data_IF_350022327765
#
_entry.id   IF_350022327765
#
_cell.length_a   1.000
_cell.length_b   1.000
_cell.length_c   1.000
_cell.angle_alpha   90.00
_cell.angle_beta   90.00
_cell.angle_gamma   90.00
#
_symmetry.space_group_name_H-M   'P 1'
#
loop_
_entity.id
_entity.type
_entity.pdbx_description
1 polymer ?
2 non-polymer ?
3 non-polymer ?
4 water ?
#
# COMPACT_ATOMS: atom_id res chain seq x y z
N UNK A 1 6.47 -13.49 0.71
CA UNK A 1 5.73 -12.24 0.66
C UNK A 1 4.84 -12.06 1.88
N UNK A 2 4.82 -13.07 2.75
CA UNK A 2 3.95 -13.03 3.93
C UNK A 2 4.20 -11.79 4.79
N UNK A 3 5.42 -11.63 5.26
CA UNK A 3 5.77 -10.51 6.13
C UNK A 3 5.68 -9.17 5.39
N UNK A 4 5.90 -9.20 4.08
CA UNK A 4 5.79 -8.00 3.26
C UNK A 4 4.34 -7.49 3.27
N UNK A 5 3.40 -8.36 2.92
CA UNK A 5 1.99 -7.99 2.89
C UNK A 5 1.40 -7.83 4.29
N UNK A 6 1.99 -8.51 5.27
CA UNK A 6 1.54 -8.39 6.65
C UNK A 6 1.85 -7.00 7.21
N UNK A 7 3.11 -6.57 7.07
CA UNK A 7 3.48 -5.23 7.51
C UNK A 7 2.60 -4.18 6.85
N UNK A 8 2.31 -4.37 5.56
CA UNK A 8 1.47 -3.44 4.82
C UNK A 8 0.03 -3.49 5.30
N UNK A 9 -0.48 -4.69 5.55
CA UNK A 9 -1.81 -4.83 6.11
C UNK A 9 -1.93 -4.21 7.48
N UNK A 10 -0.84 -4.23 8.25
CA UNK A 10 -0.81 -3.66 9.58
C UNK A 10 -0.76 -2.14 9.55
N UNK A 11 -0.01 -1.60 8.60
CA UNK A 11 0.06 -0.17 8.39
C UNK A 11 -1.33 0.38 8.10
N UNK A 12 -2.09 -0.35 7.29
CA UNK A 12 -3.37 0.17 6.81
C UNK A 12 -4.54 -0.12 7.74
N UNK A 13 -4.45 -1.17 8.53
CA UNK A 13 -5.39 -1.35 9.62
C UNK A 13 -5.18 -0.27 10.66
N UNK A 14 -3.91 0.05 10.93
CA UNK A 14 -3.56 1.10 11.87
C UNK A 14 -4.01 2.47 11.40
N UNK A 15 -3.80 2.77 10.11
CA UNK A 15 -4.26 4.02 9.52
C UNK A 15 -5.77 4.13 9.66
N UNK A 16 -6.47 3.01 9.51
CA UNK A 16 -7.92 2.98 9.70
C UNK A 16 -8.28 3.26 11.15
N UNK A 17 -7.50 2.72 12.08
CA UNK A 17 -7.74 2.92 13.50
C UNK A 17 -7.53 4.37 13.92
N UNK A 18 -6.45 4.99 13.44
CA UNK A 18 -6.21 6.41 13.69
C UNK A 18 -7.38 7.24 13.16
N UNK A 19 -7.83 6.95 11.93
CA UNK A 19 -8.94 7.69 11.36
C UNK A 19 -10.24 7.46 12.13
N UNK A 20 -10.46 6.23 12.58
CA UNK A 20 -11.65 5.93 13.37
C UNK A 20 -11.67 6.73 14.67
N UNK A 21 -10.50 6.94 15.26
CA UNK A 21 -10.39 7.73 16.48
C UNK A 21 -10.76 9.18 16.21
N UNK A 22 -10.35 9.70 15.05
CA UNK A 22 -10.75 11.05 14.67
C UNK A 22 -12.25 11.15 14.42
N UNK A 23 -12.78 10.21 13.63
CA UNK A 23 -14.21 10.18 13.34
C UNK A 23 -15.03 10.13 14.62
N UNK A 24 -14.64 9.27 15.55
CA UNK A 24 -15.32 9.16 16.83
C UNK A 24 -15.21 10.45 17.63
N UNK A 25 -14.01 11.01 17.69
CA UNK A 25 -13.77 12.27 18.38
C UNK A 25 -14.73 13.35 17.89
N UNK A 26 -14.84 13.46 16.57
CA UNK A 26 -15.66 14.48 15.94
C UNK A 26 -17.14 14.22 16.19
N UNK A 27 -17.51 12.94 16.21
CA UNK A 27 -18.89 12.55 16.45
C UNK A 27 -19.26 12.76 17.92
N UNK A 28 -18.34 12.43 18.80
CA UNK A 28 -18.58 12.54 20.24
C UNK A 28 -18.74 13.99 20.67
N UNK A 29 -18.06 14.90 19.98
CA UNK A 29 -18.12 16.32 20.31
C UNK A 29 -18.14 16.51 21.83
N UNK A 30 -17.09 16.02 22.48
CA UNK A 30 -17.07 15.93 23.93
C UNK A 30 -15.85 16.64 24.50
N UNK A 31 -16.09 17.75 25.19
CA UNK A 31 -15.02 18.58 25.73
C UNK A 31 -14.05 17.78 26.60
N UNK A 32 -12.76 17.93 26.31
CA UNK A 32 -11.71 17.33 27.12
C UNK A 32 -11.46 15.86 26.84
N UNK A 33 -11.97 15.36 25.73
CA UNK A 33 -11.82 13.93 25.42
C UNK A 33 -10.70 13.67 24.42
N UNK A 34 -10.18 14.73 23.81
CA UNK A 34 -9.24 14.55 22.71
C UNK A 34 -8.00 13.76 23.12
N UNK A 35 -7.57 13.92 24.36
CA UNK A 35 -6.42 13.16 24.86
C UNK A 35 -6.75 11.66 24.86
N UNK A 36 -7.97 11.31 25.27
CA UNK A 36 -8.40 9.92 25.21
C UNK A 36 -8.37 9.37 23.80
N UNK A 37 -8.86 10.15 22.85
CA UNK A 37 -8.95 9.70 21.47
C UNK A 37 -7.59 9.56 20.79
N UNK A 38 -6.65 10.43 21.17
CA UNK A 38 -5.29 10.31 20.65
C UNK A 38 -4.66 9.02 21.14
N UNK A 39 -4.83 8.75 22.43
CA UNK A 39 -4.29 7.53 23.03
C UNK A 39 -4.95 6.30 22.44
N UNK A 40 -6.27 6.34 22.29
CA UNK A 40 -7.02 5.19 21.78
C UNK A 40 -6.58 4.85 20.36
N UNK A 41 -6.60 5.85 19.49
CA UNK A 41 -6.19 5.67 18.10
C UNK A 41 -4.80 5.06 18.00
N UNK A 42 -3.85 5.60 18.76
CA UNK A 42 -2.49 5.07 18.76
C UNK A 42 -2.40 3.67 19.36
N UNK A 43 -3.20 3.42 20.38
CA UNK A 43 -3.27 2.12 21.01
C UNK A 43 -3.78 1.07 20.02
N UNK A 44 -4.94 1.35 19.42
CA UNK A 44 -5.54 0.43 18.46
C UNK A 44 -4.61 0.10 17.30
N UNK A 45 -3.97 1.12 16.76
CA UNK A 45 -3.05 0.94 15.64
C UNK A 45 -1.83 0.12 16.02
N UNK A 46 -1.23 0.44 17.15
CA UNK A 46 -0.06 -0.30 17.62
C UNK A 46 -0.40 -1.77 17.85
N UNK A 47 -1.61 -2.03 18.32
CA UNK A 47 -2.09 -3.39 18.55
C UNK A 47 -1.95 -4.25 17.29
N UNK A 48 -2.09 -3.62 16.12
CA UNK A 48 -2.04 -4.33 14.85
C UNK A 48 -0.71 -5.01 14.60
N UNK A 49 0.36 -4.41 15.10
CA UNK A 49 1.70 -4.92 14.84
C UNK A 49 2.59 -3.77 14.38
N UNK A 50 3.87 -4.06 14.14
CA UNK A 50 4.90 -3.08 13.76
C UNK A 50 4.44 -2.11 12.66
N UNK A 51 3.58 -2.57 11.76
CA UNK A 51 3.08 -1.72 10.70
C UNK A 51 2.16 -0.64 11.26
N UNK A 52 1.35 -1.03 12.24
CA UNK A 52 0.43 -0.10 12.88
C UNK A 52 1.15 0.94 13.71
N UNK A 53 2.19 0.51 14.42
CA UNK A 53 3.01 1.43 15.20
C UNK A 53 3.55 2.49 14.27
N UNK A 54 3.98 2.05 13.10
CA UNK A 54 4.58 2.93 12.11
C UNK A 54 3.58 3.93 11.54
N UNK A 55 2.39 3.44 11.18
CA UNK A 55 1.32 4.31 10.68
C UNK A 55 0.84 5.29 11.76
N UNK A 56 0.77 4.82 13.00
CA UNK A 56 0.33 5.66 14.11
C UNK A 56 1.26 6.87 14.27
N UNK A 57 2.56 6.63 14.23
CA UNK A 57 3.53 7.71 14.35
C UNK A 57 3.37 8.72 13.23
N UNK A 58 3.32 8.22 12.00
CA UNK A 58 3.19 9.07 10.81
C UNK A 58 1.95 9.97 10.90
N UNK A 59 0.84 9.38 11.33
CA UNK A 59 -0.43 10.10 11.35
C UNK A 59 -0.54 11.05 12.54
N UNK A 60 0.02 10.66 13.68
CA UNK A 60 0.12 11.57 14.82
C UNK A 60 0.90 12.82 14.42
N UNK A 61 2.01 12.61 13.73
CA UNK A 61 2.81 13.72 13.20
C UNK A 61 1.98 14.56 12.25
N UNK A 62 1.23 13.89 11.38
CA UNK A 62 0.36 14.58 10.42
C UNK A 62 -0.72 15.38 11.14
N UNK A 63 -1.37 14.75 12.12
CA UNK A 63 -2.40 15.44 12.87
C UNK A 63 -1.85 16.67 13.59
N UNK A 64 -0.69 16.54 14.23
CA UNK A 64 -0.11 17.68 14.92
C UNK A 64 0.14 18.83 13.95
N UNK A 65 0.71 18.50 12.81
CA UNK A 65 0.97 19.48 11.76
C UNK A 65 -0.28 20.25 11.39
N UNK A 66 -1.38 19.54 11.21
CA UNK A 66 -2.65 20.14 10.77
C UNK A 66 -3.27 21.02 11.86
N UNK A 67 -3.36 20.49 13.08
CA UNK A 67 -3.91 21.26 14.20
C UNK A 67 -3.14 22.56 14.42
N UNK A 68 -1.82 22.49 14.32
CA UNK A 68 -0.99 23.68 14.49
C UNK A 68 -1.30 24.71 13.41
N UNK A 69 -1.58 24.24 12.21
CA UNK A 69 -1.98 25.12 11.11
C UNK A 69 -3.22 25.91 11.51
N UNK A 70 -4.13 25.26 12.23
CA UNK A 70 -5.38 25.89 12.65
C UNK A 70 -5.34 26.58 14.02
N UNK A 71 -4.15 26.71 14.61
CA UNK A 71 -4.01 27.51 15.83
C UNK A 71 -3.80 26.79 17.15
N UNK A 72 -3.55 25.48 17.09
CA UNK A 72 -3.31 24.68 18.29
C UNK A 72 -2.21 25.27 19.15
N UNK A 73 -2.38 25.21 20.47
CA UNK A 73 -1.40 25.76 21.41
C UNK A 73 -0.20 24.86 21.63
N UNK A 74 0.93 25.46 22.00
CA UNK A 74 2.18 24.71 22.16
C UNK A 74 2.12 23.65 23.26
N UNK A 75 1.66 24.04 24.44
CA UNK A 75 1.57 23.10 25.55
C UNK A 75 0.58 21.97 25.26
N UNK A 76 -0.51 22.30 24.60
CA UNK A 76 -1.52 21.31 24.23
C UNK A 76 -0.91 20.30 23.27
N UNK A 77 -0.10 20.80 22.33
CA UNK A 77 0.58 19.93 21.37
C UNK A 77 1.49 18.94 22.10
N UNK A 78 2.27 19.43 23.06
CA UNK A 78 3.17 18.56 23.80
C UNK A 78 2.39 17.56 24.64
N UNK A 79 1.22 17.98 25.14
CA UNK A 79 0.34 17.07 25.88
C UNK A 79 -0.25 16.03 24.95
N UNK A 80 -0.57 16.44 23.73
CA UNK A 80 -1.08 15.53 22.70
C UNK A 80 -0.07 14.46 22.35
N UNK A 81 1.19 14.88 22.21
CA UNK A 81 2.27 13.94 21.91
C UNK A 81 2.40 12.94 23.04
N UNK A 82 2.20 13.41 24.27
CA UNK A 82 2.29 12.54 25.44
C UNK A 82 1.20 11.48 25.43
N UNK A 83 0.01 11.87 24.98
CA UNK A 83 -1.11 10.94 24.90
C UNK A 83 -0.90 9.94 23.75
N UNK A 84 -0.32 10.42 22.67
CA UNK A 84 0.04 9.56 21.54
C UNK A 84 0.99 8.44 21.95
N UNK A 85 2.07 8.81 22.62
CA UNK A 85 3.11 7.86 23.02
C UNK A 85 2.58 6.88 24.06
N UNK A 86 1.74 7.38 24.96
CA UNK A 86 1.12 6.57 26.00
C UNK A 86 0.32 5.43 25.39
N UNK A 87 -0.53 5.76 24.42
CA UNK A 87 -1.31 4.73 23.74
C UNK A 87 -0.43 3.80 22.92
N UNK A 88 0.45 4.38 22.13
CA UNK A 88 1.29 3.62 21.21
C UNK A 88 2.16 2.57 21.91
N UNK A 89 2.40 2.75 23.20
CA UNK A 89 3.27 1.85 23.94
C UNK A 89 2.51 0.76 24.71
N UNK A 90 1.21 0.68 24.50
CA UNK A 90 0.40 -0.36 25.11
C UNK A 90 -0.24 0.01 26.44
N UNK A 91 -0.03 1.24 26.87
CA UNK A 91 -0.67 1.71 28.11
C UNK A 91 -2.14 2.03 27.84
N UNK A 92 -2.98 1.81 28.85
CA UNK A 92 -4.42 1.92 28.70
C UNK A 92 -4.89 3.34 28.41
N UNK A 93 -5.54 3.54 27.25
CA UNK A 93 -6.10 4.84 26.89
C UNK A 93 -7.21 5.32 27.85
N UNK A 94 -7.87 4.39 28.53
CA UNK A 94 -8.95 4.78 29.45
C UNK A 94 -8.45 5.61 30.62
N UNK A 95 -7.14 5.71 30.75
CA UNK A 95 -6.52 6.57 31.75
C UNK A 95 -6.96 8.00 31.55
N UNK A 96 -7.19 8.37 30.30
CA UNK A 96 -7.57 9.74 29.95
C UNK A 96 -9.07 9.87 29.71
N UNK A 97 -9.80 8.79 29.93
CA UNK A 97 -11.22 8.77 29.58
C UNK A 97 -12.01 9.70 30.48
N UNK A 98 -12.71 10.66 29.87
CA UNK A 98 -13.65 11.46 30.67
C UNK A 98 -14.76 10.54 31.15
N UNK A 99 -14.92 10.43 32.46
CA UNK A 99 -16.08 9.71 32.98
C UNK A 99 -17.29 10.41 32.38
N UNK A 100 -18.20 9.64 31.82
CA UNK A 100 -19.34 10.26 31.16
C UNK A 100 -19.21 10.26 29.65
N UNK A 101 -18.02 9.90 29.15
CA UNK A 101 -17.88 9.65 27.73
C UNK A 101 -18.68 8.38 27.43
N UNK A 102 -19.57 8.44 26.44
CA UNK A 102 -20.42 7.31 26.06
C UNK A 102 -19.62 6.04 25.79
N UNK A 103 -20.10 4.91 26.32
CA UNK A 103 -19.38 3.64 26.27
C UNK A 103 -18.96 3.19 24.88
N UNK A 104 -19.67 3.64 23.85
CA UNK A 104 -19.34 3.24 22.48
C UNK A 104 -18.02 3.86 22.00
N UNK A 105 -17.41 4.70 22.83
CA UNK A 105 -16.16 5.34 22.48
C UNK A 105 -14.98 4.77 23.26
N UNK B 1 2.78 13.39 6.32
CA UNK B 1 2.54 12.12 5.65
C UNK B 1 3.51 11.92 4.49
N UNK B 2 4.33 12.92 4.22
CA UNK B 2 5.24 12.88 3.09
C UNK B 2 6.12 11.63 3.04
N UNK B 3 6.79 11.34 4.15
CA UNK B 3 7.69 10.20 4.21
C UNK B 3 6.95 8.88 4.30
N UNK B 4 5.73 8.92 4.83
CA UNK B 4 4.87 7.74 4.86
C UNK B 4 4.55 7.29 3.43
N UNK B 5 3.97 8.21 2.65
CA UNK B 5 3.60 7.91 1.27
C UNK B 5 4.80 7.69 0.35
N UNK B 6 5.91 8.34 0.67
CA UNK B 6 7.12 8.20 -0.13
C UNK B 6 7.68 6.80 -0.01
N UNK B 7 7.79 6.30 1.21
CA UNK B 7 8.26 4.94 1.45
C UNK B 7 7.41 3.93 0.71
N UNK B 8 6.09 4.06 0.85
CA UNK B 8 5.15 3.17 0.19
C UNK B 8 5.22 3.29 -1.33
N UNK B 9 5.36 4.51 -1.82
CA UNK B 9 5.54 4.73 -3.25
C UNK B 9 6.83 4.07 -3.73
N UNK B 10 7.85 4.10 -2.90
CA UNK B 10 9.14 3.48 -3.21
C UNK B 10 9.04 1.96 -3.24
N UNK B 11 8.34 1.40 -2.26
CA UNK B 11 8.15 -0.04 -2.20
C UNK B 11 7.47 -0.55 -3.45
N UNK B 12 6.45 0.17 -3.90
CA UNK B 12 5.64 -0.30 -5.02
C UNK B 12 6.26 -0.01 -6.39
N UNK B 13 7.05 1.05 -6.48
CA UNK B 13 7.86 1.28 -7.69
C UNK B 13 8.90 0.18 -7.81
N UNK B 14 9.52 -0.16 -6.69
CA UNK B 14 10.52 -1.22 -6.63
C UNK B 14 9.92 -2.57 -6.96
N UNK B 15 8.72 -2.83 -6.48
CA UNK B 15 8.02 -4.07 -6.76
C UNK B 15 7.71 -4.18 -8.24
N UNK B 16 7.35 -3.06 -8.85
CA UNK B 16 7.14 -3.01 -10.29
C UNK B 16 8.45 -3.28 -11.03
N UNK B 17 9.54 -2.76 -10.49
CA UNK B 17 10.87 -2.94 -11.07
C UNK B 17 11.29 -4.41 -11.03
N UNK B 18 11.01 -5.07 -9.91
CA UNK B 18 11.31 -6.49 -9.79
C UNK B 18 10.50 -7.31 -10.78
N UNK B 19 9.21 -7.02 -10.87
CA UNK B 19 8.34 -7.75 -11.79
C UNK B 19 8.77 -7.51 -13.23
N UNK B 20 9.22 -6.30 -13.52
CA UNK B 20 9.66 -5.95 -14.87
C UNK B 20 10.91 -6.73 -15.27
N UNK B 21 11.76 -7.04 -14.29
CA UNK B 21 12.94 -7.85 -14.54
C UNK B 21 12.55 -9.28 -14.87
N UNK B 22 11.54 -9.80 -14.18
CA UNK B 22 11.02 -11.13 -14.47
C UNK B 22 10.39 -11.19 -15.86
N UNK B 23 9.57 -10.21 -16.18
CA UNK B 23 8.89 -10.17 -17.48
C UNK B 23 9.88 -9.99 -18.63
N UNK B 24 10.92 -9.19 -18.40
CA UNK B 24 11.99 -9.07 -19.38
C UNK B 24 12.73 -10.38 -19.53
N UNK B 25 12.99 -11.05 -18.41
CA UNK B 25 13.67 -12.34 -18.43
C UNK B 25 12.88 -13.34 -19.27
N UNK B 26 11.57 -13.38 -19.05
CA UNK B 26 10.71 -14.31 -19.74
C UNK B 26 10.68 -14.02 -21.24
N UNK B 27 10.58 -12.73 -21.58
CA UNK B 27 10.49 -12.31 -22.97
C UNK B 27 11.80 -12.49 -23.73
N UNK B 28 12.91 -12.21 -23.06
CA UNK B 28 14.22 -12.30 -23.69
C UNK B 28 14.59 -13.76 -23.97
N UNK B 29 14.08 -14.66 -23.14
CA UNK B 29 14.32 -16.09 -23.33
C UNK B 29 15.78 -16.34 -23.74
N UNK B 30 16.69 -15.80 -22.94
CA UNK B 30 18.09 -15.78 -23.29
C UNK B 30 18.87 -16.63 -22.29
N UNK B 31 19.36 -17.77 -22.74
CA UNK B 31 20.09 -18.68 -21.87
C UNK B 31 21.31 -18.00 -21.25
N UNK B 32 21.40 -18.08 -19.93
CA UNK B 32 22.52 -17.49 -19.21
C UNK B 32 22.37 -16.01 -18.88
N UNK B 33 21.15 -15.49 -18.91
CA UNK B 33 20.90 -14.10 -18.57
C UNK B 33 20.32 -13.97 -17.16
N UNK B 34 20.06 -15.12 -16.55
CA UNK B 34 19.50 -15.20 -15.21
C UNK B 34 20.08 -14.15 -14.27
N UNK B 35 21.38 -14.23 -14.04
CA UNK B 35 22.04 -13.41 -13.04
C UNK B 35 21.95 -11.92 -13.36
N UNK B 36 22.00 -11.58 -14.65
CA UNK B 36 21.84 -10.19 -15.05
C UNK B 36 20.48 -9.61 -14.62
N UNK B 37 19.42 -10.36 -14.90
CA UNK B 37 18.07 -9.88 -14.60
C UNK B 37 17.81 -9.81 -13.10
N UNK B 38 18.44 -10.70 -12.34
CA UNK B 38 18.32 -10.65 -10.88
C UNK B 38 18.99 -9.39 -10.36
N UNK B 39 20.21 -9.13 -10.81
CA UNK B 39 20.93 -7.93 -10.41
C UNK B 39 20.19 -6.69 -10.86
N UNK B 40 19.72 -6.69 -12.11
CA UNK B 40 19.06 -5.51 -12.67
C UNK B 40 17.80 -5.18 -11.87
N UNK B 41 16.96 -6.19 -11.65
CA UNK B 41 15.75 -6.00 -10.89
C UNK B 41 16.01 -5.39 -9.53
N UNK B 42 16.98 -5.94 -8.82
CA UNK B 42 17.34 -5.43 -7.49
C UNK B 42 17.95 -4.04 -7.55
N UNK B 43 18.82 -3.83 -8.54
CA UNK B 43 19.41 -2.52 -8.76
C UNK B 43 18.34 -1.47 -8.98
N UNK B 44 17.46 -1.72 -9.95
CA UNK B 44 16.39 -0.79 -10.28
C UNK B 44 15.52 -0.45 -9.08
N UNK B 45 15.14 -1.47 -8.31
CA UNK B 45 14.30 -1.27 -7.14
C UNK B 45 15.01 -0.49 -6.05
N UNK B 46 16.27 -0.83 -5.78
CA UNK B 46 17.05 -0.14 -4.74
C UNK B 46 17.22 1.34 -5.08
N UNK B 47 17.27 1.63 -6.37
CA UNK B 47 17.47 2.99 -6.86
C UNK B 47 16.30 3.89 -6.47
N UNK B 48 15.14 3.28 -6.21
CA UNK B 48 13.95 4.03 -5.81
C UNK B 48 14.10 4.67 -4.43
N UNK B 49 14.84 4.01 -3.56
CA UNK B 49 14.98 4.46 -2.19
C UNK B 49 14.72 3.34 -1.22
N UNK B 50 14.80 3.62 0.09
CA UNK B 50 14.63 2.67 1.18
C UNK B 50 13.45 1.70 0.98
N UNK B 51 12.34 2.18 0.42
CA UNK B 51 11.20 1.33 0.17
C UNK B 51 11.49 0.29 -0.89
N UNK B 52 12.24 0.69 -1.92
CA UNK B 52 12.61 -0.21 -2.99
C UNK B 52 13.56 -1.29 -2.53
N UNK B 53 14.50 -0.93 -1.67
CA UNK B 53 15.42 -1.90 -1.09
C UNK B 53 14.63 -2.96 -0.35
N UNK B 54 13.64 -2.50 0.43
CA UNK B 54 12.81 -3.38 1.24
C UNK B 54 12.02 -4.35 0.36
N UNK B 55 11.46 -3.83 -0.73
CA UNK B 55 10.67 -4.66 -1.65
C UNK B 55 11.55 -5.61 -2.44
N UNK B 56 12.74 -5.15 -2.83
CA UNK B 56 13.68 -5.99 -3.56
C UNK B 56 14.01 -7.24 -2.75
N UNK B 57 14.25 -7.05 -1.46
CA UNK B 57 14.53 -8.15 -0.54
C UNK B 57 13.37 -9.12 -0.44
N UNK B 58 12.18 -8.60 -0.14
CA UNK B 58 10.99 -9.42 0.00
C UNK B 58 10.74 -10.26 -1.24
N UNK B 59 10.86 -9.62 -2.40
CA UNK B 59 10.55 -10.27 -3.66
C UNK B 59 11.64 -11.25 -4.10
N UNK B 60 12.89 -10.91 -3.79
CA UNK B 60 13.99 -11.85 -4.03
C UNK B 60 13.80 -13.11 -3.20
N UNK B 61 13.48 -12.92 -1.92
CA UNK B 61 13.17 -14.03 -1.02
C UNK B 61 12.01 -14.86 -1.57
N UNK B 62 10.97 -14.18 -2.04
CA UNK B 62 9.81 -14.87 -2.60
C UNK B 62 10.16 -15.66 -3.85
N UNK B 63 10.93 -15.04 -4.74
CA UNK B 63 11.35 -15.69 -5.98
C UNK B 63 12.18 -16.94 -5.69
N UNK B 64 13.08 -16.83 -4.73
CA UNK B 64 13.89 -17.99 -4.33
C UNK B 64 12.99 -19.14 -3.89
N UNK B 65 12.02 -18.81 -3.05
CA UNK B 65 11.04 -19.79 -2.58
C UNK B 65 10.33 -20.47 -3.74
N UNK B 66 9.83 -19.68 -4.69
CA UNK B 66 9.12 -20.22 -5.83
C UNK B 66 10.00 -21.16 -6.65
N UNK B 67 11.17 -20.68 -7.04
CA UNK B 67 12.11 -21.46 -7.86
C UNK B 67 12.40 -22.81 -7.24
N UNK B 68 12.61 -22.82 -5.92
CA UNK B 68 12.92 -24.05 -5.21
C UNK B 68 11.76 -25.03 -5.28
N UNK B 69 10.55 -24.49 -5.15
CA UNK B 69 9.35 -25.31 -5.27
C UNK B 69 9.37 -26.06 -6.59
N UNK B 70 9.89 -25.41 -7.62
CA UNK B 70 9.93 -26.00 -8.96
C UNK B 70 11.24 -26.73 -9.25
N UNK B 71 12.03 -27.03 -8.23
CA UNK B 71 13.20 -27.86 -8.38
C UNK B 71 14.54 -27.17 -8.60
N UNK B 72 14.60 -25.87 -8.31
CA UNK B 72 15.83 -25.11 -8.41
C UNK B 72 16.86 -25.66 -7.43
N UNK B 73 18.11 -25.72 -7.84
CA UNK B 73 19.17 -26.29 -7.01
C UNK B 73 19.61 -25.36 -5.90
N UNK B 74 20.02 -25.96 -4.77
CA UNK B 74 20.47 -25.18 -3.62
C UNK B 74 21.64 -24.26 -3.98
N UNK B 75 22.58 -24.80 -4.74
CA UNK B 75 23.76 -24.06 -5.16
C UNK B 75 23.43 -22.94 -6.13
N UNK B 76 22.54 -23.24 -7.07
CA UNK B 76 22.11 -22.26 -8.05
C UNK B 76 21.40 -21.11 -7.35
N UNK B 77 20.72 -21.44 -6.25
CA UNK B 77 20.05 -20.43 -5.43
C UNK B 77 21.06 -19.46 -4.80
N UNK B 78 22.11 -20.02 -4.21
CA UNK B 78 23.14 -19.19 -3.55
C UNK B 78 23.78 -18.23 -4.54
N UNK B 79 23.94 -18.67 -5.78
CA UNK B 79 24.49 -17.82 -6.83
C UNK B 79 23.50 -16.71 -7.18
N UNK B 80 22.21 -17.04 -7.16
CA UNK B 80 21.16 -16.06 -7.41
C UNK B 80 21.20 -14.95 -6.37
N UNK B 81 21.33 -15.34 -5.11
CA UNK B 81 21.39 -14.39 -4.00
C UNK B 81 22.56 -13.42 -4.14
N UNK B 82 23.69 -13.94 -4.62
CA UNK B 82 24.88 -13.11 -4.81
C UNK B 82 24.61 -12.05 -5.85
N UNK B 83 23.85 -12.43 -6.88
CA UNK B 83 23.47 -11.49 -7.92
C UNK B 83 22.44 -10.49 -7.40
N UNK B 84 21.49 -10.97 -6.61
CA UNK B 84 20.51 -10.11 -5.98
C UNK B 84 21.18 -9.00 -5.20
N UNK B 85 22.12 -9.39 -4.33
CA UNK B 85 22.74 -8.46 -3.40
C UNK B 85 23.68 -7.49 -4.12
N UNK B 86 24.29 -7.98 -5.19
CA UNK B 86 25.16 -7.17 -6.05
C UNK B 86 24.41 -5.96 -6.59
N UNK B 87 23.26 -6.20 -7.20
CA UNK B 87 22.44 -5.12 -7.72
C UNK B 87 21.86 -4.27 -6.60
N UNK B 88 21.34 -4.92 -5.57
CA UNK B 88 20.67 -4.21 -4.48
C UNK B 88 21.58 -3.21 -3.78
N UNK B 89 22.88 -3.49 -3.79
CA UNK B 89 23.84 -2.61 -3.13
C UNK B 89 24.40 -1.55 -4.08
N UNK B 90 23.86 -1.49 -5.29
CA UNK B 90 24.22 -0.43 -6.21
C UNK B 90 25.35 -0.75 -7.17
N UNK B 91 25.77 -2.01 -7.22
CA UNK B 91 26.79 -2.42 -8.17
C UNK B 91 26.18 -2.65 -9.56
N UNK B 92 26.95 -2.37 -10.60
CA UNK B 92 26.44 -2.42 -11.96
C UNK B 92 26.00 -3.83 -12.34
N UNK B 93 24.72 -4.00 -12.68
CA UNK B 93 24.20 -5.30 -13.14
C UNK B 93 24.80 -5.73 -14.47
N UNK B 94 25.29 -4.79 -15.26
CA UNK B 94 25.90 -5.13 -16.54
C UNK B 94 27.14 -6.00 -16.38
N UNK B 95 27.65 -6.06 -15.16
CA UNK B 95 28.75 -6.95 -14.81
C UNK B 95 28.40 -8.40 -15.18
N UNK B 96 27.12 -8.73 -15.11
CA UNK B 96 26.65 -10.07 -15.43
C UNK B 96 25.98 -10.14 -16.80
N UNK B 97 26.03 -9.05 -17.56
CA UNK B 97 25.34 -9.00 -18.84
C UNK B 97 26.02 -9.89 -19.86
N UNK B 98 25.26 -10.78 -20.49
CA UNK B 98 25.82 -11.55 -21.61
C UNK B 98 25.92 -10.65 -22.83
N UNK B 99 27.09 -10.57 -23.44
CA UNK B 99 27.24 -9.83 -24.67
C UNK B 99 26.17 -10.29 -25.65
N UNK B 100 25.57 -9.36 -26.38
CA UNK B 100 24.57 -9.73 -27.35
C UNK B 100 23.20 -9.99 -26.76
N UNK B 101 23.03 -9.76 -25.46
CA UNK B 101 21.69 -9.63 -24.91
C UNK B 101 21.18 -8.34 -25.51
N UNK B 102 19.97 -8.36 -26.09
CA UNK B 102 19.46 -7.15 -26.75
C UNK B 102 19.46 -5.94 -25.82
N UNK B 103 19.96 -4.81 -26.32
CA UNK B 103 20.20 -3.61 -25.52
C UNK B 103 18.95 -3.06 -24.83
N UNK B 104 17.77 -3.55 -25.21
CA UNK B 104 16.54 -3.10 -24.56
C UNK B 104 16.34 -3.80 -23.21
N UNK B 105 17.30 -4.64 -22.85
CA UNK B 105 17.28 -5.33 -21.57
C UNK B 105 18.39 -4.84 -20.65
N UNK C 1 -11.07 9.14 5.00
CA UNK C 1 -10.01 8.25 4.54
C UNK C 1 -10.34 6.79 4.81
N UNK C 2 -11.47 6.53 5.47
CA UNK C 2 -11.81 5.17 5.86
C UNK C 2 -11.78 4.19 4.68
N UNK C 3 -12.60 4.44 3.67
CA UNK C 3 -12.71 3.54 2.54
C UNK C 3 -11.39 3.41 1.77
N UNK C 4 -10.62 4.50 1.73
CA UNK C 4 -9.32 4.48 1.08
C UNK C 4 -8.39 3.45 1.72
N UNK C 5 -8.18 3.58 3.03
CA UNK C 5 -7.37 2.63 3.77
C UNK C 5 -8.05 1.27 3.89
N UNK C 6 -9.37 1.26 3.85
CA UNK C 6 -10.11 0.01 3.92
C UNK C 6 -9.82 -0.86 2.70
N UNK C 7 -9.90 -0.26 1.52
CA UNK C 7 -9.64 -0.98 0.27
C UNK C 7 -8.21 -1.50 0.23
N UNK C 8 -7.28 -0.69 0.73
CA UNK C 8 -5.88 -1.08 0.75
C UNK C 8 -5.65 -2.24 1.70
N UNK C 9 -6.23 -2.16 2.89
CA UNK C 9 -6.13 -3.25 3.85
C UNK C 9 -6.66 -4.55 3.29
N UNK C 10 -7.79 -4.48 2.61
CA UNK C 10 -8.40 -5.67 2.01
C UNK C 10 -7.46 -6.31 1.00
N UNK C 11 -6.86 -5.50 0.14
CA UNK C 11 -5.97 -5.99 -0.90
C UNK C 11 -4.74 -6.68 -0.33
N UNK C 12 -4.24 -6.17 0.81
CA UNK C 12 -3.02 -6.73 1.40
C UNK C 12 -3.30 -7.94 2.27
N UNK C 13 -4.46 -7.97 2.91
CA UNK C 13 -4.93 -9.18 3.57
C UNK C 13 -5.29 -10.23 2.52
N UNK C 14 -5.82 -9.77 1.39
CA UNK C 14 -6.11 -10.65 0.27
C UNK C 14 -4.83 -11.24 -0.29
N UNK C 15 -3.84 -10.39 -0.52
CA UNK C 15 -2.54 -10.85 -0.98
C UNK C 15 -1.95 -11.85 -0.01
N UNK C 16 -2.06 -11.58 1.29
CA UNK C 16 -1.55 -12.49 2.31
C UNK C 16 -2.26 -13.83 2.28
N UNK C 17 -3.57 -13.80 2.03
CA UNK C 17 -4.36 -15.03 1.93
C UNK C 17 -3.95 -15.88 0.74
N UNK C 18 -3.60 -15.23 -0.37
CA UNK C 18 -3.15 -15.93 -1.56
C UNK C 18 -1.81 -16.60 -1.31
N UNK C 19 -0.90 -15.88 -0.66
CA UNK C 19 0.41 -16.44 -0.38
C UNK C 19 0.33 -17.62 0.58
N UNK C 20 -0.61 -17.57 1.51
CA UNK C 20 -0.76 -18.65 2.48
C UNK C 20 -1.35 -19.89 1.82
N UNK C 21 -2.17 -19.70 0.80
CA UNK C 21 -2.65 -20.84 0.02
C UNK C 21 -1.43 -21.55 -0.57
N UNK C 22 -0.54 -20.78 -1.18
CA UNK C 22 0.68 -21.31 -1.76
C UNK C 22 1.56 -21.98 -0.71
N UNK C 23 1.75 -21.32 0.43
CA UNK C 23 2.56 -21.89 1.51
C UNK C 23 1.98 -23.21 2.02
N UNK C 24 0.67 -23.25 2.21
CA UNK C 24 0.01 -24.50 2.59
C UNK C 24 0.16 -25.60 1.55
N UNK C 25 0.13 -25.22 0.28
CA UNK C 25 0.29 -26.20 -0.80
C UNK C 25 1.68 -26.81 -0.73
N UNK C 26 2.68 -25.95 -0.53
CA UNK C 26 4.07 -26.34 -0.41
C UNK C 26 4.25 -27.31 0.75
N UNK C 27 3.68 -26.96 1.90
CA UNK C 27 3.81 -27.78 3.10
C UNK C 27 3.12 -29.13 2.98
N UNK C 28 1.90 -29.11 2.45
CA UNK C 28 1.09 -30.32 2.34
C UNK C 28 1.69 -31.36 1.39
N UNK C 29 2.44 -30.89 0.40
CA UNK C 29 3.09 -31.77 -0.55
C UNK C 29 2.15 -32.90 -0.93
N UNK C 30 0.95 -32.54 -1.36
CA UNK C 30 -0.16 -33.49 -1.49
C UNK C 30 -0.68 -33.59 -2.92
N UNK C 31 -0.56 -34.78 -3.52
CA UNK C 31 -0.98 -35.01 -4.89
C UNK C 31 -2.46 -34.70 -5.11
N UNK C 32 -2.74 -33.92 -6.15
CA UNK C 32 -4.10 -33.63 -6.57
C UNK C 32 -4.77 -32.49 -5.83
N UNK C 33 -4.00 -31.76 -5.04
CA UNK C 33 -4.56 -30.70 -4.21
C UNK C 33 -4.41 -29.31 -4.81
N UNK C 34 -3.79 -29.23 -5.99
CA UNK C 34 -3.52 -27.95 -6.64
C UNK C 34 -4.77 -27.07 -6.79
N UNK C 35 -5.85 -27.65 -7.27
CA UNK C 35 -7.08 -26.91 -7.50
C UNK C 35 -7.67 -26.42 -6.18
N UNK C 36 -7.66 -27.26 -5.16
CA UNK C 36 -8.23 -26.88 -3.87
C UNK C 36 -7.62 -25.60 -3.32
N UNK C 37 -6.29 -25.52 -3.36
CA UNK C 37 -5.60 -24.35 -2.83
C UNK C 37 -5.81 -23.11 -3.69
N UNK C 38 -5.89 -23.29 -5.01
CA UNK C 38 -6.22 -22.17 -5.89
C UNK C 38 -7.57 -21.61 -5.49
N UNK C 39 -8.53 -22.52 -5.30
CA UNK C 39 -9.87 -22.15 -4.90
C UNK C 39 -9.90 -21.52 -3.51
N UNK C 40 -9.22 -22.14 -2.55
CA UNK C 40 -9.26 -21.65 -1.17
C UNK C 40 -8.60 -20.27 -1.05
N UNK C 41 -7.49 -20.09 -1.75
CA UNK C 41 -6.78 -18.82 -1.72
C UNK C 41 -7.63 -17.69 -2.24
N UNK C 42 -8.25 -17.90 -3.40
CA UNK C 42 -9.14 -16.90 -3.99
C UNK C 42 -10.38 -16.66 -3.12
N UNK C 43 -10.85 -17.72 -2.49
CA UNK C 43 -12.01 -17.65 -1.63
C UNK C 43 -11.69 -16.83 -0.39
N UNK C 44 -10.52 -17.09 0.19
CA UNK C 44 -10.09 -16.37 1.39
C UNK C 44 -9.91 -14.88 1.10
N UNK C 45 -9.24 -14.57 -0.01
CA UNK C 45 -9.00 -13.19 -0.38
C UNK C 45 -10.31 -12.47 -0.69
N UNK C 46 -11.17 -13.11 -1.48
CA UNK C 46 -12.45 -12.55 -1.84
C UNK C 46 -13.25 -12.17 -0.59
N UNK C 47 -13.11 -12.97 0.46
CA UNK C 47 -13.86 -12.77 1.69
C UNK C 47 -13.49 -11.47 2.40
N UNK C 48 -12.30 -10.94 2.10
CA UNK C 48 -11.85 -9.69 2.71
C UNK C 48 -12.64 -8.51 2.17
N UNK C 49 -13.21 -8.67 0.97
CA UNK C 49 -13.95 -7.59 0.34
C UNK C 49 -13.42 -7.28 -1.05
N UNK C 50 -13.90 -6.18 -1.65
CA UNK C 50 -13.53 -5.78 -3.02
C UNK C 50 -12.02 -5.70 -3.25
N UNK C 51 -11.29 -5.14 -2.29
CA UNK C 51 -9.85 -5.03 -2.42
C UNK C 51 -9.19 -6.39 -2.50
N UNK C 52 -9.79 -7.37 -1.83
CA UNK C 52 -9.29 -8.73 -1.81
C UNK C 52 -9.55 -9.46 -3.10
N UNK C 53 -10.74 -9.26 -3.67
CA UNK C 53 -11.06 -9.81 -4.98
C UNK C 53 -10.03 -9.33 -5.98
N UNK C 54 -9.71 -8.04 -5.89
CA UNK C 54 -8.76 -7.39 -6.79
C UNK C 54 -7.36 -8.00 -6.68
N UNK C 55 -6.89 -8.22 -5.45
CA UNK C 55 -5.59 -8.83 -5.23
C UNK C 55 -5.57 -10.27 -5.77
N UNK C 56 -6.65 -11.01 -5.51
CA UNK C 56 -6.74 -12.41 -5.93
C UNK C 56 -6.61 -12.56 -7.44
N UNK C 57 -7.35 -11.75 -8.18
CA UNK C 57 -7.25 -11.77 -9.64
C UNK C 57 -5.83 -11.58 -10.10
N UNK C 58 -5.25 -10.48 -9.63
CA UNK C 58 -3.90 -10.09 -10.00
C UNK C 58 -2.93 -11.24 -9.75
N UNK C 59 -3.01 -11.81 -8.55
CA UNK C 59 -2.07 -12.84 -8.12
C UNK C 59 -2.28 -14.18 -8.83
N UNK C 60 -3.53 -14.52 -9.13
CA UNK C 60 -3.80 -15.72 -9.90
C UNK C 60 -3.20 -15.62 -11.30
N UNK C 61 -3.40 -14.48 -11.95
CA UNK C 61 -2.82 -14.21 -13.26
C UNK C 61 -1.30 -14.33 -13.22
N UNK C 62 -0.70 -13.85 -12.15
CA UNK C 62 0.74 -13.91 -11.99
C UNK C 62 1.19 -15.35 -11.75
N UNK C 63 0.43 -16.08 -10.95
CA UNK C 63 0.75 -17.46 -10.66
C UNK C 63 0.72 -18.30 -11.93
N UNK C 64 -0.30 -18.10 -12.77
CA UNK C 64 -0.40 -18.81 -14.03
C UNK C 64 0.78 -18.46 -14.93
N UNK C 65 1.13 -17.19 -14.97
CA UNK C 65 2.28 -16.75 -15.76
C UNK C 65 3.50 -17.56 -15.36
N UNK C 66 3.81 -17.56 -14.07
CA UNK C 66 4.98 -18.27 -13.55
C UNK C 66 4.92 -19.77 -13.79
N UNK C 67 3.79 -20.40 -13.49
CA UNK C 67 3.62 -21.83 -13.74
C UNK C 67 3.93 -22.21 -15.19
N UNK C 68 3.48 -21.38 -16.13
CA UNK C 68 3.70 -21.65 -17.55
C UNK C 68 5.17 -21.49 -17.92
N UNK C 69 5.86 -20.61 -17.20
CA UNK C 69 7.29 -20.40 -17.40
C UNK C 69 8.06 -21.69 -17.19
N UNK C 70 7.62 -22.48 -16.20
CA UNK C 70 8.27 -23.74 -15.88
C UNK C 70 7.62 -24.92 -16.60
N UNK C 71 6.65 -24.64 -17.45
CA UNK C 71 5.96 -25.68 -18.19
C UNK C 71 4.74 -26.17 -17.43
N UNK C 72 3.57 -25.93 -17.99
CA UNK C 72 2.31 -26.29 -17.36
C UNK C 72 1.33 -26.59 -18.49
N UNK C 73 0.66 -27.73 -18.43
CA UNK C 73 -0.31 -28.11 -19.45
C UNK C 73 -1.43 -27.10 -19.62
N UNK C 74 -1.79 -26.81 -20.87
CA UNK C 74 -2.80 -25.80 -21.15
C UNK C 74 -4.18 -26.16 -20.61
N UNK C 75 -4.54 -27.44 -20.63
CA UNK C 75 -5.83 -27.86 -20.08
C UNK C 75 -5.79 -27.74 -18.56
N UNK C 76 -4.60 -27.88 -17.98
CA UNK C 76 -4.45 -27.72 -16.55
C UNK C 76 -4.58 -26.25 -16.15
N UNK C 77 -3.98 -25.37 -16.94
CA UNK C 77 -4.07 -23.94 -16.68
C UNK C 77 -5.51 -23.47 -16.73
N UNK C 78 -6.26 -23.96 -17.72
CA UNK C 78 -7.68 -23.64 -17.83
C UNK C 78 -8.45 -24.19 -16.64
N UNK C 79 -8.11 -25.39 -16.21
CA UNK C 79 -8.74 -26.00 -15.04
C UNK C 79 -8.40 -25.22 -13.78
N UNK C 80 -7.20 -24.67 -13.74
CA UNK C 80 -6.77 -23.84 -12.61
C UNK C 80 -7.55 -22.52 -12.59
N UNK C 81 -7.76 -21.95 -13.78
CA UNK C 81 -8.54 -20.72 -13.90
C UNK C 81 -9.95 -20.93 -13.37
N UNK C 82 -10.52 -22.09 -13.65
CA UNK C 82 -11.86 -22.42 -13.19
C UNK C 82 -11.92 -22.50 -11.67
N UNK C 83 -10.88 -23.08 -11.08
CA UNK C 83 -10.78 -23.19 -9.63
C UNK C 83 -10.65 -21.81 -8.99
N UNK C 84 -9.76 -20.98 -9.53
CA UNK C 84 -9.59 -19.61 -9.08
C UNK C 84 -10.91 -18.88 -9.04
N UNK C 85 -11.60 -18.88 -10.18
CA UNK C 85 -12.87 -18.16 -10.31
C UNK C 85 -13.99 -18.75 -9.46
N UNK C 86 -13.96 -20.07 -9.27
CA UNK C 86 -14.92 -20.75 -8.41
C UNK C 86 -14.78 -20.18 -7.00
N UNK C 87 -13.56 -20.18 -6.48
CA UNK C 87 -13.32 -19.67 -5.14
C UNK C 87 -13.59 -18.18 -5.03
N UNK C 88 -13.11 -17.41 -6.00
CA UNK C 88 -13.26 -15.96 -5.98
C UNK C 88 -14.74 -15.56 -5.98
N UNK C 89 -15.58 -16.37 -6.62
CA UNK C 89 -17.00 -16.08 -6.70
C UNK C 89 -17.72 -16.45 -5.40
N UNK C 90 -17.01 -17.08 -4.48
CA UNK C 90 -17.55 -17.40 -3.16
C UNK C 90 -18.05 -18.82 -2.98
N UNK C 91 -17.90 -19.66 -3.99
CA UNK C 91 -18.35 -21.05 -3.88
C UNK C 91 -17.39 -21.87 -3.03
N UNK C 92 -17.89 -22.96 -2.46
CA UNK C 92 -17.12 -23.78 -1.53
C UNK C 92 -15.88 -24.36 -2.19
N UNK C 93 -14.69 -23.94 -1.71
CA UNK C 93 -13.45 -24.50 -2.24
C UNK C 93 -13.28 -25.99 -1.94
N UNK C 94 -14.03 -26.53 -0.99
CA UNK C 94 -13.99 -27.96 -0.70
C UNK C 94 -14.57 -28.79 -1.83
N UNK C 95 -15.13 -28.12 -2.83
CA UNK C 95 -15.57 -28.80 -4.05
C UNK C 95 -14.37 -29.51 -4.68
N UNK C 96 -13.20 -28.89 -4.57
CA UNK C 96 -11.99 -29.42 -5.18
C UNK C 96 -11.09 -30.21 -4.22
N UNK C 97 -11.56 -30.49 -3.02
CA UNK C 97 -10.71 -31.13 -2.01
C UNK C 97 -10.45 -32.61 -2.30
N UNK C 98 -9.17 -32.98 -2.40
CA UNK C 98 -8.81 -34.39 -2.61
C UNK C 98 -9.04 -35.19 -1.34
N UNK C 99 -9.38 -36.47 -1.47
CA UNK C 99 -9.60 -37.31 -0.31
C UNK C 99 -8.35 -37.36 0.57
N UNK C 100 -8.53 -37.11 1.86
CA UNK C 100 -7.45 -37.30 2.82
C UNK C 100 -6.59 -36.09 3.13
N UNK C 101 -6.85 -34.97 2.47
CA UNK C 101 -6.12 -33.74 2.78
C UNK C 101 -6.34 -33.37 4.24
N UNK C 102 -5.25 -33.22 5.01
CA UNK C 102 -5.36 -32.88 6.43
C UNK C 102 -6.29 -31.71 6.65
N UNK C 103 -7.12 -31.80 7.69
CA UNK C 103 -8.20 -30.83 7.90
C UNK C 103 -7.71 -29.46 8.37
N UNK C 104 -6.40 -29.31 8.48
CA UNK C 104 -5.83 -28.03 8.84
C UNK C 104 -5.59 -27.20 7.59
N UNK C 105 -5.86 -27.80 6.44
CA UNK C 105 -5.77 -27.10 5.17
C UNK C 105 -7.15 -26.82 4.61
N UNK D 1 1.66 -8.84 -12.24
CA UNK D 1 1.61 -7.95 -11.08
C UNK D 1 1.80 -6.49 -11.51
N UNK D 2 2.06 -6.28 -12.78
CA UNK D 2 2.40 -4.94 -13.26
C UNK D 2 1.35 -3.89 -12.91
N UNK D 3 0.11 -4.12 -13.35
CA UNK D 3 -0.95 -3.14 -13.13
C UNK D 3 -1.31 -3.05 -11.64
N UNK D 4 -1.19 -4.16 -10.93
CA UNK D 4 -1.46 -4.17 -9.50
C UNK D 4 -0.58 -3.17 -8.76
N UNK D 5 0.73 -3.30 -8.93
CA UNK D 5 1.70 -2.40 -8.30
C UNK D 5 1.71 -1.02 -8.93
N UNK D 6 1.40 -0.95 -10.23
CA UNK D 6 1.35 0.33 -10.92
C UNK D 6 0.27 1.22 -10.32
N UNK D 7 -0.90 0.64 -10.08
CA UNK D 7 -2.03 1.38 -9.54
C UNK D 7 -1.77 1.84 -8.11
N UNK D 8 -1.05 1.04 -7.34
CA UNK D 8 -0.70 1.42 -5.99
C UNK D 8 0.35 2.52 -5.97
N UNK D 9 1.34 2.41 -6.85
CA UNK D 9 2.34 3.45 -7.00
C UNK D 9 1.70 4.78 -7.34
N UNK D 10 0.73 4.75 -8.25
CA UNK D 10 0.02 5.96 -8.65
C UNK D 10 -0.70 6.57 -7.46
N UNK D 11 -1.37 5.73 -6.68
CA UNK D 11 -2.14 6.18 -5.53
C UNK D 11 -1.27 6.86 -4.48
N UNK D 12 -0.08 6.31 -4.25
CA UNK D 12 0.79 6.83 -3.20
C UNK D 12 1.60 8.04 -3.66
N UNK D 13 1.96 8.06 -4.94
CA UNK D 13 2.54 9.26 -5.53
C UNK D 13 1.49 10.37 -5.50
N UNK D 14 0.25 10.01 -5.84
CA UNK D 14 -0.85 10.94 -5.81
C UNK D 14 -1.07 11.50 -4.42
N UNK D 15 -1.08 10.61 -3.42
CA UNK D 15 -1.22 11.02 -2.03
C UNK D 15 -0.13 12.01 -1.68
N UNK D 16 1.08 11.71 -2.14
CA UNK D 16 2.24 12.57 -1.91
C UNK D 16 2.06 13.95 -2.55
N UNK D 17 1.46 13.99 -3.73
CA UNK D 17 1.18 15.26 -4.41
C UNK D 17 0.18 16.09 -3.62
N UNK D 18 -0.83 15.43 -3.09
CA UNK D 18 -1.85 16.12 -2.30
C UNK D 18 -1.23 16.72 -1.05
N UNK D 19 -0.46 15.92 -0.32
CA UNK D 19 0.20 16.43 0.88
C UNK D 19 1.18 17.56 0.56
N UNK D 20 1.84 17.47 -0.59
CA UNK D 20 2.77 18.53 -0.99
C UNK D 20 2.04 19.84 -1.29
N UNK D 21 0.83 19.74 -1.81
CA UNK D 21 0.01 20.91 -2.03
C UNK D 21 -0.27 21.56 -0.68
N UNK D 22 -0.71 20.75 0.27
CA UNK D 22 -0.97 21.25 1.62
C UNK D 22 0.30 21.85 2.21
N UNK D 23 1.40 21.12 2.13
CA UNK D 23 2.67 21.60 2.66
C UNK D 23 3.08 22.95 2.07
N UNK D 24 2.94 23.10 0.76
CA UNK D 24 3.24 24.37 0.10
C UNK D 24 2.31 25.48 0.58
N UNK D 25 1.02 25.18 0.68
CA UNK D 25 0.04 26.15 1.12
C UNK D 25 0.40 26.68 2.51
N UNK D 26 0.91 25.78 3.34
CA UNK D 26 1.33 26.11 4.70
C UNK D 26 2.55 27.03 4.67
N UNK D 27 3.53 26.66 3.87
CA UNK D 27 4.77 27.43 3.76
C UNK D 27 4.55 28.81 3.16
N UNK D 28 3.71 28.87 2.13
CA UNK D 28 3.48 30.11 1.40
C UNK D 28 2.71 31.14 2.21
N UNK D 29 1.93 30.67 3.18
CA UNK D 29 1.16 31.55 4.06
C UNK D 29 0.62 32.73 3.27
N UNK D 30 -0.03 32.43 2.14
CA UNK D 30 -0.39 33.45 1.18
C UNK D 30 -1.91 33.61 1.05
N UNK D 31 -2.38 34.82 1.39
CA UNK D 31 -3.82 35.12 1.35
C UNK D 31 -4.44 34.83 -0.01
N UNK D 32 -5.58 34.15 0.01
CA UNK D 32 -6.34 33.87 -1.19
C UNK D 32 -5.72 32.83 -2.11
N UNK D 33 -4.95 31.92 -1.53
CA UNK D 33 -4.28 30.88 -2.33
C UNK D 33 -4.89 29.50 -2.09
N UNK D 34 -5.90 29.43 -1.24
CA UNK D 34 -6.56 28.17 -0.91
C UNK D 34 -6.94 27.37 -2.17
N UNK D 35 -7.73 27.99 -3.04
CA UNK D 35 -8.25 27.31 -4.21
C UNK D 35 -7.15 26.87 -5.16
N UNK D 36 -6.11 27.68 -5.30
CA UNK D 36 -5.00 27.33 -6.19
C UNK D 36 -4.33 26.02 -5.75
N UNK D 37 -4.07 25.90 -4.46
CA UNK D 37 -3.40 24.71 -3.95
C UNK D 37 -4.32 23.50 -3.97
N UNK D 38 -5.62 23.72 -3.78
CA UNK D 38 -6.62 22.67 -3.91
C UNK D 38 -6.55 22.11 -5.33
N UNK D 39 -6.56 23.02 -6.29
CA UNK D 39 -6.54 22.64 -7.70
C UNK D 39 -5.22 22.01 -8.12
N UNK D 40 -4.11 22.60 -7.66
CA UNK D 40 -2.79 22.10 -8.03
C UNK D 40 -2.53 20.71 -7.45
N UNK D 41 -3.01 20.48 -6.23
CA UNK D 41 -2.87 19.19 -5.59
C UNK D 41 -3.58 18.11 -6.39
N UNK D 42 -4.86 18.34 -6.66
CA UNK D 42 -5.64 17.40 -7.45
C UNK D 42 -5.09 17.22 -8.87
N UNK D 43 -4.67 18.31 -9.48
CA UNK D 43 -4.06 18.25 -10.81
C UNK D 43 -2.82 17.36 -10.80
N UNK D 44 -1.97 17.56 -9.80
CA UNK D 44 -0.72 16.79 -9.68
C UNK D 44 -0.98 15.30 -9.49
N UNK D 45 -1.90 14.97 -8.58
CA UNK D 45 -2.23 13.57 -8.31
C UNK D 45 -2.85 12.92 -9.54
N UNK D 46 -3.81 13.61 -10.14
CA UNK D 46 -4.50 13.10 -11.34
C UNK D 46 -3.52 12.73 -12.45
N UNK D 47 -2.45 13.52 -12.57
CA UNK D 47 -1.46 13.32 -13.62
C UNK D 47 -0.72 12.00 -13.46
N UNK D 48 -0.72 11.47 -12.24
CA UNK D 48 -0.06 10.20 -11.95
C UNK D 48 -0.79 9.04 -12.62
N UNK D 49 -2.11 9.16 -12.72
CA UNK D 49 -2.92 8.10 -13.29
C UNK D 49 -4.15 7.82 -12.45
N UNK D 50 -4.89 6.74 -12.80
CA UNK D 50 -6.14 6.40 -12.13
C UNK D 50 -5.93 6.23 -10.62
N UNK D 51 -4.77 5.69 -10.25
CA UNK D 51 -4.41 5.56 -8.86
C UNK D 51 -4.39 6.93 -8.19
N UNK D 52 -3.84 7.91 -8.91
CA UNK D 52 -3.74 9.26 -8.42
C UNK D 52 -5.09 9.96 -8.31
N UNK D 53 -5.92 9.81 -9.34
CA UNK D 53 -7.26 10.37 -9.33
C UNK D 53 -8.01 9.85 -8.10
N UNK D 54 -7.88 8.56 -7.86
CA UNK D 54 -8.51 7.90 -6.72
C UNK D 54 -8.04 8.49 -5.39
N UNK D 55 -6.73 8.66 -5.25
CA UNK D 55 -6.17 9.25 -4.04
C UNK D 55 -6.65 10.68 -3.84
N UNK D 56 -6.67 11.47 -4.91
CA UNK D 56 -7.08 12.87 -4.84
C UNK D 56 -8.50 12.99 -4.32
N UNK D 57 -9.39 12.15 -4.83
CA UNK D 57 -10.79 12.16 -4.39
C UNK D 57 -10.89 11.89 -2.90
N UNK D 58 -10.24 10.82 -2.45
CA UNK D 58 -10.29 10.43 -1.05
C UNK D 58 -9.74 11.51 -0.13
N UNK D 59 -8.60 12.08 -0.51
CA UNK D 59 -7.94 13.08 0.32
C UNK D 59 -8.65 14.43 0.32
N UNK D 60 -9.20 14.82 -0.82
CA UNK D 60 -10.00 16.04 -0.89
C UNK D 60 -11.17 15.92 0.07
N UNK D 61 -11.86 14.78 0.01
CA UNK D 61 -13.00 14.54 0.89
C UNK D 61 -12.59 14.59 2.36
N UNK D 62 -11.45 14.00 2.68
CA UNK D 62 -10.96 14.00 4.05
C UNK D 62 -10.63 15.42 4.51
N UNK D 63 -10.02 16.20 3.62
CA UNK D 63 -9.64 17.56 3.95
C UNK D 63 -10.86 18.43 4.18
N UNK D 64 -11.89 18.25 3.36
CA UNK D 64 -13.15 18.94 3.57
C UNK D 64 -13.71 18.61 4.93
N UNK D 65 -13.65 17.34 5.29
CA UNK D 65 -14.12 16.87 6.59
C UNK D 65 -13.41 17.60 7.75
N UNK D 66 -12.09 17.60 7.71
CA UNK D 66 -11.30 18.26 8.74
C UNK D 66 -11.53 19.76 8.74
N UNK D 67 -11.52 20.37 7.57
CA UNK D 67 -11.73 21.81 7.45
C UNK D 67 -12.98 22.32 8.17
N UNK D 68 -14.09 21.60 8.06
CA UNK D 68 -15.30 22.08 8.73
C UNK D 68 -15.38 21.65 10.20
N UNK D 69 -14.57 20.67 10.60
CA UNK D 69 -14.43 20.37 12.02
C UNK D 69 -13.86 21.60 12.72
N UNK D 70 -13.06 22.37 12.00
CA UNK D 70 -12.46 23.59 12.54
C UNK D 70 -13.25 24.85 12.20
N UNK D 71 -14.40 24.68 11.56
CA UNK D 71 -15.31 25.79 11.36
C UNK D 71 -15.46 26.35 9.94
N UNK D 72 -15.04 25.58 8.94
CA UNK D 72 -15.19 25.99 7.55
C UNK D 72 -16.67 26.05 7.18
N UNK D 73 -17.09 27.16 6.57
CA UNK D 73 -18.48 27.32 6.18
C UNK D 73 -18.88 26.42 5.02
N UNK D 74 -20.13 25.95 5.05
CA UNK D 74 -20.62 25.00 4.06
C UNK D 74 -20.50 25.51 2.62
N UNK D 75 -20.74 26.80 2.41
CA UNK D 75 -20.62 27.37 1.07
C UNK D 75 -19.16 27.42 0.64
N UNK D 76 -18.27 27.72 1.59
CA UNK D 76 -16.85 27.76 1.31
C UNK D 76 -16.34 26.41 0.82
N UNK D 77 -16.76 25.35 1.49
CA UNK D 77 -16.36 23.99 1.10
C UNK D 77 -16.77 23.68 -0.34
N UNK D 78 -17.99 24.07 -0.70
CA UNK D 78 -18.48 23.85 -2.06
C UNK D 78 -17.56 24.50 -3.09
N UNK D 79 -17.15 25.74 -2.81
CA UNK D 79 -16.24 26.46 -3.69
C UNK D 79 -14.91 25.72 -3.78
N UNK D 80 -14.55 25.06 -2.68
CA UNK D 80 -13.31 24.30 -2.64
C UNK D 80 -13.40 23.02 -3.48
N UNK D 81 -14.54 22.34 -3.40
CA UNK D 81 -14.79 21.17 -4.24
C UNK D 81 -14.64 21.55 -5.71
N UNK D 82 -15.19 22.70 -6.09
CA UNK D 82 -15.13 23.17 -7.46
C UNK D 82 -13.68 23.26 -7.92
N UNK D 83 -12.81 23.74 -7.02
CA UNK D 83 -11.39 23.85 -7.30
C UNK D 83 -10.76 22.46 -7.39
N UNK D 84 -11.11 21.60 -6.42
CA UNK D 84 -10.63 20.21 -6.43
C UNK D 84 -10.86 19.56 -7.76
N UNK D 85 -12.13 19.54 -8.16
CA UNK D 85 -12.55 18.83 -9.36
C UNK D 85 -12.06 19.52 -10.63
N UNK D 86 -11.92 20.84 -10.58
CA UNK D 86 -11.35 21.59 -11.69
C UNK D 86 -9.95 21.06 -12.03
N UNK D 87 -9.13 20.91 -11.00
CA UNK D 87 -7.76 20.42 -11.17
C UNK D 87 -7.72 18.92 -11.46
N UNK D 88 -8.54 18.17 -10.73
CA UNK D 88 -8.60 16.72 -10.92
C UNK D 88 -9.00 16.39 -12.35
N UNK D 89 -9.85 17.24 -12.94
CA UNK D 89 -10.28 17.06 -14.31
C UNK D 89 -9.15 17.39 -15.28
N UNK D 90 -8.07 17.96 -14.75
CA UNK D 90 -6.91 18.27 -15.55
C UNK D 90 -6.89 19.68 -16.13
N UNK D 91 -7.82 20.52 -15.70
CA UNK D 91 -7.83 21.91 -16.14
C UNK D 91 -6.76 22.71 -15.39
N UNK D 92 -6.26 23.77 -16.03
CA UNK D 92 -5.11 24.50 -15.50
C UNK D 92 -5.37 25.08 -14.11
N UNK D 93 -4.62 24.60 -13.11
CA UNK D 93 -4.75 25.12 -11.75
C UNK D 93 -4.42 26.61 -11.63
N UNK D 94 -3.63 27.16 -12.55
CA UNK D 94 -3.28 28.58 -12.50
C UNK D 94 -4.50 29.48 -12.64
N UNK D 95 -5.62 28.89 -13.02
CA UNK D 95 -6.90 29.60 -13.07
C UNK D 95 -7.19 30.27 -11.74
N UNK D 96 -6.77 29.63 -10.65
CA UNK D 96 -7.03 30.12 -9.30
C UNK D 96 -5.84 30.82 -8.66
N UNK D 97 -4.79 31.09 -9.44
CA UNK D 97 -3.58 31.67 -8.88
C UNK D 97 -3.78 33.12 -8.47
N UNK D 98 -3.54 33.43 -7.18
CA UNK D 98 -3.66 34.80 -6.68
C UNK D 98 -2.45 35.61 -7.12
N UNK D 99 -2.67 36.86 -7.51
CA UNK D 99 -1.58 37.70 -8.01
C UNK D 99 -0.38 37.68 -7.07
N UNK D 100 0.79 37.35 -7.62
CA UNK D 100 2.03 37.49 -6.89
C UNK D 100 2.52 36.26 -6.13
N UNK D 101 1.78 35.16 -6.20
CA UNK D 101 2.25 33.92 -5.58
C UNK D 101 3.57 33.50 -6.24
N UNK D 102 4.60 33.28 -5.41
CA UNK D 102 5.94 32.94 -5.92
C UNK D 102 5.91 31.74 -6.87
N UNK D 103 6.75 31.79 -7.89
CA UNK D 103 6.72 30.81 -8.99
C UNK D 103 7.05 29.37 -8.59
N UNK D 104 7.69 29.18 -7.44
CA UNK D 104 8.02 27.83 -7.00
C UNK D 104 6.75 27.08 -6.56
N UNK D 105 5.67 27.83 -6.36
CA UNK D 105 4.39 27.22 -6.03
C UNK D 105 3.54 27.09 -7.28
X LIG E 1 -11.01 -5.14 11.84
X LIG E 1 -10.60 -3.77 12.13
X LIG E 1 -12.30 -5.11 11.16
X LIG E 1 -10.03 -5.78 10.96
X LIG E 1 -11.11 -5.88 13.09
X LIG F 1 -7.80 16.34 14.24
X LIG F 1 -7.45 16.73 12.96
X LIG F 1 -6.54 15.84 12.19
X LIG F 1 -7.09 14.70 11.63
X LIG F 1 -6.26 13.69 11.18
X LIG F 1 -5.29 14.00 10.10
X LIG F 1 -4.67 12.95 9.46
X LIG G 1 -13.65 -12.36 -32.43
X LIG G 1 -13.49 -11.43 -31.43
X LIG G 1 -14.50 -11.42 -30.33
X LIG G 1 -15.82 -11.61 -30.68
X LIG G 1 -16.82 -11.40 -29.76
X LIG H 1 8.05 7.01 8.79
X LIG H 1 8.60 6.95 7.53
X LIG H 1 9.93 6.27 7.39
X LIG H 1 9.93 4.98 6.94
X LIG H 1 10.69 4.03 7.58
X LIG H 1 10.32 2.60 7.36
X LIG H 1 9.59 1.98 8.35
X LIG H 1 10.24 1.19 9.28
X LIG H 1 9.49 0.78 10.50
X LIG I 1 8.76 5.07 -13.62
X LIG I 1 7.35 5.10 -14.02
X LIG I 1 8.93 5.94 -12.46
X LIG I 1 9.16 3.71 -13.30
X LIG I 1 9.58 5.57 -14.72
X LIG J 1 11.46 -1.83 7.33
X LIG J 1 10.21 -2.44 7.35
X LIG J 1 10.10 -3.72 8.09
X LIG J 1 9.17 -4.64 7.64
X LIG J 1 9.34 -5.97 7.92
X LIG J 1 9.17 -6.95 6.81
X LIG J 1 10.12 -6.98 5.81
X LIG J 1 10.27 -8.12 5.05
X LIG K 1 13.60 -12.09 -10.54
X LIG K 1 12.54 -11.24 -10.30
X LIG K 1 11.49 -11.66 -9.33
X LIG K 1 10.29 -12.13 -9.82
X LIG K 1 9.39 -12.76 -8.98
X LIG K 1 8.77 -14.01 -9.48
X LIG K 1 9.61 -14.94 -10.05
X LIG K 1 9.15 -16.22 -10.27
X LIG K 1 10.17 -17.26 -10.58
X LIG K 1 11.08 -16.98 -11.58
X LIG L 1 -6.29 -12.39 9.98
X LIG L 1 -7.63 -12.97 10.03
X LIG L 1 -5.43 -13.17 9.10
X LIG L 1 -6.38 -11.02 9.48
X LIG L 1 -5.72 -12.38 11.33
X LIG M 1 -7.43 -0.87 -11.26
X LIG M 1 -8.02 -0.84 -10.00
X LIG M 1 -9.39 -1.38 -9.87
X LIG M 1 -9.77 -1.87 -8.64
X LIG M 1 -11.09 -1.81 -8.25
X LIG M 1 -12.13 -2.09 -9.28
X LIG M 1 -11.95 -3.18 -10.10
X LIG N 1 3.27 -21.87 -7.76
X LIG N 1 2.61 -20.78 -7.23
X LIG N 1 3.31 -19.46 -7.27
X LIG N 1 2.97 -18.53 -6.31
X LIG N 1 2.35 -17.36 -6.67
X LIG N 1 3.02 -16.09 -6.29
X LIG N 1 2.39 -14.91 -6.62
X LIG N 1 3.14 -13.84 -7.09
X LIG N 1 3.44 -12.74 -6.13
X LIG N 1 3.37 -13.01 -4.78
X LIG O 1 0.22 -17.34 -4.46
X LIG O 1 -0.69 -17.96 -5.29
X LIG O 1 -1.67 -18.91 -4.67
X LIG O 1 -2.38 -19.75 -5.50
X LIG O 1 -2.64 -21.03 -5.06
X LIG O 1 -1.52 -22.01 -5.09
X LIG O 1 -0.24 -21.50 -5.30
X LIG P 1 -17.84 -15.67 2.50
X LIG P 1 -17.56 -14.84 1.43
X LIG P 1 -16.55 -15.31 0.44
X LIG P 1 -16.57 -14.70 -0.81
X LIG P 1 -17.75 -14.22 -1.31
X LIG P 1 -17.71 -13.53 -2.62
X LIG P 1 -18.72 -12.62 -2.91
X LIG Q 1 8.42 12.15 -8.27
X LIG Q 1 7.54 11.00 -8.27
X LIG Q 1 8.37 12.79 -9.60
X LIG Q 1 7.96 13.12 -7.27
X LIG Q 1 9.79 11.74 -7.96
X LIG R 1 -12.52 4.95 -1.98
X LIG R 1 -12.49 3.57 -2.15
X LIG R 1 -12.78 3.02 -3.51
X LIG R 1 -12.70 1.66 -3.68
X LIG R 1 -12.60 1.13 -4.95
X LIG R 1 -11.31 1.33 -5.67
X LIG R 1 -11.29 2.27 -6.67
X LIG R 1 -10.51 2.04 -7.80
X LIG R 1 -10.70 2.96 -8.96
X LIG R 1 -10.93 2.37 -10.19
X LIG S 1 -4.89 21.43 -0.11
X LIG S 1 -5.32 20.27 -0.71
X LIG S 1 -4.61 19.02 -0.33
X LIG S 1 -4.85 18.50 0.91
X LIG S 1 -4.08 17.45 1.37
X LIG S 1 -3.95 17.29 2.85
X LIG S 1 -5.12 17.25 3.58
X LIG S 1 -5.08 17.50 4.93
X LIG S 1 -4.85 18.92 5.34
X LIG S 1 -5.94 19.76 5.38
#
# INVERSE_FOLDING_TARGET
MRSFFSFLGEAFDGARDMWRAYSDMREANYIGSDKYFHARGNYDAAKRGPGGVWAAEAISDARENIQRFFGHGAEDSLADQAANEWGRSGKDPNHFRPAGLPEKY
MRSFFSFLGEAFDGARDMWRAYSDMREANYIGSDKYFHARGNYDAAKRGPGGVWAAEAISDARENIQRFFGHGAEDSLADQAANEWGRSGKDPNHFRPAGLPEKY
MRSFFSFLGEAFDGARDMWRAYSDMREANYIGSDKYFHARGNYDAAKRGPGGVWAAEAISDARENIQRFFGHGAEDSLADQAANEWGRSGKDPNHFRPAGLPEKY
MRSFFSFLGEAFDGARDMWRAYSDMREANYIGSDKYFHARGNYDAAKRGPGGVWAAEAISDARENIQRFFGHGAEDSLADQAANEWGRSGKDPNHFRPAGLPEKY
SO4 S O1 O2 O3 O4
P4C O1 C2 C3 O4 C5 C6 O7
P4C O1 C2 C3 O4 C5
P4C O1 C2 C3 O4 C5 C6 O7 C8 C9
SO4 S O1 O2 O3 O4
P4C O1 C2 C3 O4 C5 C6 O7 C8
P4C O1 C2 C3 O4 C5 C6 O7 C8 C9 O10
SO4 S O1 O2 O3 O4
P4C O1 C2 C3 O4 C5 C6 O7
P4C O1 C2 C3 O4 C5 C6 O7 C8 C9 O10
P4C O1 C2 C3 O4 C5 C6 O7
P4C O1 C2 C3 O4 C5 C6 O7
SO4 S O1 O2 O3 O4
P4C O1 C2 C3 O4 C5 C6 O7 C8 C9 O10
P4C O1 C2 C3 O4 C5 C6 O7 C8 C9 O10
#
